data_IF_195442501881
#
_entry.id   IF_195442501881
#
_cell.length_a   1.000
_cell.length_b   1.000
_cell.length_c   1.000
_cell.angle_alpha   90.00
_cell.angle_beta   90.00
_cell.angle_gamma   90.00
#
_symmetry.space_group_name_H-M   'P 1'
#
loop_
_entity.id
_entity.type
_entity.pdbx_description
1 polymer ?
#
# COMPACT_ATOMS: atom_id res chain seq x y z
N UNK A 1 17.36 -5.67 -12.64
CA UNK A 1 18.21 -7.13 -12.08
C UNK A 1 17.47 -8.42 -11.85
N UNK A 2 16.91 -9.84 -12.33
CA UNK A 2 16.15 -10.72 -12.36
C UNK A 2 16.80 -11.20 -11.21
N UNK A 3 16.32 -11.09 -9.74
CA UNK A 3 16.33 -12.03 -8.80
C UNK A 3 15.61 -13.74 -9.17
N UNK A 4 16.28 -14.80 -8.82
CA UNK A 4 15.88 -16.14 -8.65
C UNK A 4 14.93 -16.19 -7.34
N UNK A 5 14.41 -16.64 -7.36
CA UNK A 5 13.30 -17.25 -6.08
C UNK A 5 14.10 -18.00 -5.14
N UNK A 6 15.41 -18.50 -5.01
CA UNK A 6 16.37 -18.86 -4.13
C UNK A 6 17.27 -17.53 -3.25
N UNK A 7 17.56 -16.62 -4.69
CA UNK A 7 17.89 -15.52 -4.47
C UNK A 7 17.66 -14.94 -2.95
N UNK A 8 15.92 -14.11 -3.25
CA UNK A 8 14.87 -13.88 -2.79
C UNK A 8 14.44 -14.32 -1.42
N UNK A 9 14.64 -15.89 -1.49
CA UNK A 9 14.34 -16.68 0.00
C UNK A 9 15.73 -16.50 0.72
N UNK A 10 16.73 -16.45 -0.06
CA UNK A 10 18.20 -16.20 0.87
C UNK A 10 18.05 -14.81 1.63
N UNK A 11 17.55 -13.50 1.34
CA UNK A 11 17.79 -12.41 1.47
C UNK A 11 16.69 -12.44 2.83
N UNK A 12 15.43 -13.13 2.92
CA UNK A 12 14.88 -13.53 3.70
C UNK A 12 15.77 -14.31 4.64
N UNK A 13 15.80 -15.10 4.62
CA UNK A 13 16.70 -15.71 5.74
C UNK A 13 18.48 -14.74 6.34
N UNK A 14 18.66 -14.03 5.60
CA UNK A 14 19.79 -13.48 5.84
C UNK A 14 19.56 -12.44 6.92
N UNK A 15 18.14 -11.35 6.44
CA UNK A 15 18.05 -10.50 7.53
C UNK A 15 17.00 -11.37 8.86
N UNK A 16 16.69 -12.08 8.42
CA UNK A 16 15.95 -12.94 9.51
C UNK A 16 17.48 -13.05 11.04
N UNK A 17 18.42 -13.86 10.01
CA UNK A 17 19.30 -14.24 11.24
C UNK A 17 20.11 -12.85 11.57
N UNK A 18 20.26 -11.48 10.67
CA UNK A 18 20.38 -10.42 11.59
C UNK A 18 19.69 -9.78 12.54
N UNK A 19 18.40 -9.26 11.81
CA UNK A 19 17.64 -9.44 13.38
C UNK A 19 17.00 -10.02 14.17
N UNK A 20 17.82 -11.45 14.00
CA UNK A 20 17.29 -12.53 15.43
C UNK A 20 15.74 -12.39 15.92
N UNK A 21 14.97 -12.11 14.68
CA UNK A 21 13.42 -12.00 14.69
C UNK A 21 13.10 -12.52 13.04
N UNK A 22 12.05 -12.25 12.42
CA UNK A 22 11.16 -12.46 11.54
C UNK A 22 10.85 -11.08 10.53
N UNK A 23 11.71 -10.99 9.49
CA UNK A 23 11.55 -9.74 9.42
C UNK A 23 10.38 -9.15 8.32
N UNK A 24 9.55 -7.71 8.71
CA UNK A 24 8.62 -7.43 7.91
C UNK A 24 9.41 -7.02 6.60
N UNK A 25 8.19 -7.07 5.85
CA UNK A 25 8.18 -6.51 4.07
C UNK A 25 8.97 -4.67 4.26
N UNK A 26 8.74 -4.30 5.36
CA UNK A 26 9.06 -2.94 5.49
C UNK A 26 10.71 -2.85 5.94
N UNK A 27 11.48 -3.56 6.68
CA UNK A 27 12.83 -4.01 7.02
C UNK A 27 13.36 -4.27 6.16
N UNK A 28 12.56 -5.47 5.41
CA UNK A 28 13.45 -5.82 3.99
C UNK A 28 13.79 -4.87 2.55
N UNK A 29 12.66 -4.18 2.99
CA UNK A 29 12.38 -3.28 1.37
C UNK A 29 13.19 -1.90 2.01
N UNK A 30 13.76 -1.81 3.02
CA UNK A 30 14.64 -0.44 3.76
C UNK A 30 16.31 -1.26 3.86
N UNK A 31 16.21 -2.38 3.62
CA UNK A 31 17.10 -3.09 4.07
C UNK A 31 18.47 -3.11 3.02
N UNK A 32 19.69 -1.98 2.78
CA UNK A 32 20.47 -1.69 1.26
C UNK A 32 20.68 -3.18 1.06
N UNK A 33 20.56 -2.60 -0.48
CA UNK A 33 20.82 -3.88 -1.52
C UNK A 33 19.84 -5.20 -1.32
N UNK A 34 19.05 -4.84 -0.96
CA UNK A 34 17.85 -5.88 -0.57
C UNK A 34 17.16 -5.88 -1.81
N UNK A 35 16.17 -6.44 -2.38
CA UNK A 35 14.76 -6.44 -3.12
C UNK A 35 13.50 -5.85 -2.51
N UNK A 36 13.07 -4.96 -3.41
CA UNK A 36 11.53 -4.88 -2.66
C UNK A 36 10.72 -5.93 -2.20
N UNK A 37 9.68 -5.39 -1.49
CA UNK A 37 8.65 -5.99 -0.83
C UNK A 37 7.79 -6.35 -2.52
N UNK A 38 7.98 -5.73 -3.04
CA UNK A 38 6.89 -5.40 -4.35
C UNK A 38 7.55 -7.11 -5.23
N UNK A 39 9.17 -6.94 -4.99
CA UNK A 39 9.36 -8.15 -6.16
C UNK A 39 8.90 -9.70 -5.12
N UNK A 40 9.10 -9.58 -4.07
CA UNK A 40 8.13 -11.33 -3.34
C UNK A 40 7.38 -11.40 -3.46
N UNK A 41 6.35 -10.28 -3.54
CA UNK A 41 4.56 -10.25 -3.36
C UNK A 41 4.60 -10.71 -4.89
N UNK A 42 5.52 -10.36 -6.06
CA UNK A 42 4.68 -10.67 -7.27
C UNK A 42 5.43 -12.36 -7.74
N UNK A 43 6.48 -12.91 -6.84
CA UNK A 43 7.11 -14.56 -6.81
C UNK A 43 5.98 -15.12 -6.00
N UNK A 44 6.07 -14.83 -4.91
CA UNK A 44 5.11 -15.95 -4.00
C UNK A 44 4.11 -15.57 -3.58
N UNK A 45 3.51 -14.22 -4.56
CA UNK A 45 1.89 -14.16 -4.19
C UNK A 45 1.80 -13.11 -2.73
N UNK A 46 2.39 -13.71 -1.95
CA UNK A 46 2.44 -12.63 -0.67
C UNK A 46 4.04 -13.01 0.61
N UNK A 47 3.99 -11.86 0.91
CA UNK A 47 5.20 -11.55 1.84
C UNK A 47 5.18 -13.17 2.89
N UNK A 48 4.11 -12.96 3.60
CA UNK A 48 4.23 -14.08 4.05
C UNK A 48 4.16 -15.44 3.98
N UNK A 49 3.69 -15.63 2.23
CA UNK A 49 4.30 -16.95 1.69
C UNK A 49 5.57 -17.30 1.46
N UNK A 50 6.16 -15.79 1.03
CA UNK A 50 8.04 -15.60 1.32
C UNK A 50 8.57 -16.01 2.42
N UNK A 51 8.04 -16.00 3.43
CA UNK A 51 8.92 -15.74 4.58
C UNK A 51 8.46 -17.34 5.66
N UNK A 52 7.36 -18.59 4.52
CA UNK A 52 7.06 -19.32 5.10
C UNK A 52 7.93 -20.59 4.12
N UNK A 53 7.92 -19.92 2.66
CA UNK A 53 8.93 -20.77 1.81
C UNK A 53 10.41 -20.44 2.34
N UNK A 54 10.81 -19.19 2.88
CA UNK A 54 11.95 -19.47 3.27
C UNK A 54 12.44 -19.96 4.73
N UNK A 55 11.65 -20.64 5.19
CA UNK A 55 11.61 -21.61 6.16
C UNK A 55 11.71 -20.90 7.75
N UNK A 56 11.47 -19.76 7.74
CA UNK A 56 11.77 -19.08 8.69
C UNK A 56 10.25 -18.57 9.64
N UNK A 57 10.08 -18.60 10.96
CA UNK A 57 8.86 -18.86 11.64
C UNK A 57 8.13 -17.66 11.65
N UNK A 58 7.03 -17.47 10.81
CA UNK A 58 6.62 -15.88 11.02
C UNK A 58 6.44 -15.87 12.67
N UNK A 59 6.88 -14.26 12.94
CA UNK A 59 7.03 -13.73 13.98
C UNK A 59 5.89 -14.26 14.84
N UNK A 60 5.40 -14.46 16.02
CA UNK A 60 5.01 -14.22 16.92
C UNK A 60 4.58 -13.17 17.71
N UNK A 61 4.51 -12.09 16.34
CA UNK A 61 3.88 -10.52 16.32
C UNK A 61 2.30 -11.05 16.56
N UNK A 62 1.95 -12.10 16.54
CA UNK A 62 -0.07 -12.40 16.74
C UNK A 62 -0.28 -11.69 17.60
N UNK A 63 -1.07 -10.88 17.30
CA UNK A 63 -2.59 -10.50 18.57
C UNK A 63 -3.19 -11.38 18.72
N UNK A 64 -3.89 -11.84 19.58
CA UNK A 64 -4.73 -12.90 19.94
C UNK A 64 -4.97 -14.21 18.97
N UNK A 65 -5.01 -13.72 17.58
CA UNK A 65 -5.29 -14.61 16.68
C UNK A 65 -4.16 -15.09 15.92
N UNK A 66 -4.25 -16.18 15.36
CA UNK A 66 -3.26 -16.98 14.33
C UNK A 66 -3.83 -16.72 12.84
N UNK A 67 -2.88 -17.29 11.66
CA UNK A 67 -3.35 -17.09 10.41
C UNK A 67 -4.67 -18.17 10.13
N UNK A 68 -4.55 -19.10 10.39
CA UNK A 68 -5.57 -20.06 10.61
C UNK A 68 -6.81 -19.66 11.42
N UNK A 69 -6.60 -19.52 12.63
CA UNK A 69 -7.61 -18.60 13.00
C UNK A 69 -8.50 -17.79 12.19
N UNK A 70 -7.86 -16.58 11.87
CA UNK A 70 -8.49 -15.86 10.94
C UNK A 70 -9.23 -16.12 9.91
N UNK A 71 -8.48 -16.91 9.20
CA UNK A 71 -8.90 -18.01 8.22
C UNK A 71 -10.47 -18.84 8.12
N UNK A 72 -10.06 -19.21 9.33
CA UNK A 72 -11.72 -19.62 9.68
C UNK A 72 -12.81 -18.67 10.16
N UNK A 73 -12.51 -17.50 10.57
CA UNK A 73 -13.33 -16.44 10.72
C UNK A 73 -14.08 -15.96 9.41
N UNK A 74 -13.60 -15.99 8.26
CA UNK A 74 -13.73 -15.86 7.36
C UNK A 74 -14.76 -16.29 6.95
N UNK A 75 -14.37 -17.71 6.80
CA UNK A 75 -15.52 -19.00 6.37
C UNK A 75 -16.41 -19.20 7.09
N UNK A 76 -16.44 -19.01 8.45
CA UNK A 76 -17.52 -18.81 9.17
C UNK A 76 -18.83 -17.79 8.52
N UNK A 77 -17.75 -17.03 8.45
CA UNK A 77 -18.99 -15.50 8.28
C UNK A 77 -19.57 -15.73 7.09
N UNK A 78 -19.17 -16.21 5.61
CA UNK A 78 -19.14 -16.67 4.70
C UNK A 78 -20.04 -17.89 4.69
N UNK A 79 -20.04 -18.60 5.76
CA UNK A 79 -21.14 -19.53 5.60
C UNK A 79 -22.50 -18.81 6.43
N UNK A 80 -21.95 -18.26 7.29
CA UNK A 80 -23.31 -17.74 7.80
C UNK A 80 -24.46 -16.52 6.84
N UNK A 81 -23.64 -16.10 6.16
CA UNK A 81 -23.92 -15.19 4.76
C UNK A 81 -24.37 -15.63 3.87
N UNK A 82 -24.23 -16.73 3.61
CA UNK A 82 -24.37 -17.64 1.93
C UNK A 82 -23.20 -16.95 1.30
N UNK A 83 -22.66 -15.80 1.45
CA UNK A 83 -21.52 -15.19 0.76
C UNK A 83 -20.33 -15.06 1.19
N UNK A 84 -18.76 -14.70 0.65
CA UNK A 84 -18.08 -14.12 0.97
C UNK A 84 -18.08 -12.50 1.37
N UNK A 85 -17.51 -12.52 2.82
CA UNK A 85 -18.31 -11.49 3.71
C UNK A 85 -17.25 -10.01 3.43
N UNK A 86 -17.85 -9.26 3.27
CA UNK A 86 -17.48 -7.35 2.96
C UNK A 86 -16.85 -7.05 4.30
N UNK A 87 -15.98 -5.95 4.35
CA UNK A 87 -15.72 -5.28 5.41
C UNK A 87 -16.82 -5.05 6.16
N UNK A 88 -17.49 -3.70 5.92
CA UNK A 88 -19.58 -4.08 6.63
C UNK A 88 -19.72 -5.09 7.18
N UNK A 89 -19.86 -6.12 6.92
CA UNK A 89 -19.60 -7.30 7.74
C UNK A 89 -19.00 -7.51 8.21
N UNK A 90 -17.79 -7.43 8.34
CA UNK A 90 -16.83 -7.85 9.27
C UNK A 90 -16.64 -6.75 10.82
N UNK A 91 -17.19 -5.56 10.29
CA UNK A 91 -17.39 -4.28 11.15
C UNK A 91 -18.68 -4.31 11.59
N UNK A 92 -19.64 -5.06 11.06
CA UNK A 92 -21.09 -5.45 11.79
C UNK A 92 -21.10 -6.23 12.85
N UNK A 93 -20.25 -7.19 13.26
CA UNK A 93 -20.25 -8.38 14.30
C UNK A 93 -18.97 -7.70 15.20
N UNK A 94 -19.15 -7.27 16.93
CA UNK A 94 -18.39 -7.19 17.68
C UNK A 94 -17.79 -8.20 18.34
N UNK A 95 -18.66 -9.24 18.35
CA UNK A 95 -17.84 -10.60 18.69
C UNK A 95 -16.52 -11.18 17.79
N UNK A 96 -16.00 -10.71 16.42
CA UNK A 96 -15.69 -11.16 15.84
C UNK A 96 -14.06 -10.11 15.76
N UNK A 97 -12.81 -10.88 15.14
CA UNK A 97 -11.47 -9.94 15.31
C UNK A 97 -11.89 -8.58 14.36
N UNK A 98 -11.49 -7.72 14.52
CA UNK A 98 -11.48 -6.47 13.64
C UNK A 98 -10.45 -6.31 13.04
N UNK A 99 -11.04 -5.62 11.71
CA UNK A 99 -10.16 -6.02 10.33
C UNK A 99 -8.22 -5.44 10.20
N UNK A 100 -8.11 -5.33 11.87
CA UNK A 100 -6.16 -4.61 11.90
C UNK A 100 -5.65 -5.81 11.96
N UNK A 101 -6.01 -7.26 12.90
CA UNK A 101 -5.46 -8.72 12.36
C UNK A 101 -5.02 -8.96 11.14
N UNK A 102 -6.35 -9.29 10.24
CA UNK A 102 -5.88 -9.68 9.02
C UNK A 102 -5.35 -8.61 8.09
N UNK A 103 -5.33 -7.16 7.98
CA UNK A 103 -4.39 -6.30 7.63
C UNK A 103 -2.67 -6.85 7.80
N UNK A 104 -2.34 -7.37 9.36
CA UNK A 104 -1.56 -7.29 9.75
C UNK A 104 -0.69 -8.70 8.93
N UNK A 105 -1.92 -9.68 8.49
CA UNK A 105 -1.21 -10.96 8.56
C UNK A 105 -1.45 -10.87 6.80
N UNK A 106 -2.38 -10.56 5.88
CA UNK A 106 -2.26 -10.52 4.65
C UNK A 106 -2.61 -9.22 3.59
N UNK A 107 -1.97 -8.77 4.86
CA UNK A 107 -1.83 -7.50 4.07
C UNK A 107 -2.75 -6.65 3.67
N UNK A 108 -4.17 -6.61 3.10
CA UNK A 108 -5.62 -6.38 2.56
C UNK A 108 -6.52 -7.63 2.90
N UNK A 109 -7.33 -6.99 3.34
CA UNK A 109 -9.34 -7.82 3.16
C UNK A 109 -9.00 -8.88 2.38
N UNK A 110 -9.42 -8.29 1.19
CA UNK A 110 -9.39 -9.18 -0.31
C UNK A 110 -8.17 -9.95 -0.60
N UNK A 111 -7.06 -9.76 0.09
CA UNK A 111 -5.76 -11.10 0.31
C UNK A 111 -6.06 -11.96 1.03
N UNK A 112 -6.99 -11.49 2.40
CA UNK A 112 -7.24 -12.60 3.45
C UNK A 112 -8.67 -13.81 2.27
N UNK A 113 -9.10 -12.92 2.13
CA UNK A 113 -10.39 -13.25 1.61
C UNK A 113 -10.10 -14.54 0.16
N UNK A 114 -9.28 -14.01 -0.68
CA UNK A 114 -8.25 -15.19 -1.48
C UNK A 114 -7.46 -16.24 -0.45
N UNK A 115 -6.97 -16.10 0.20
CA UNK A 115 -6.06 -17.09 1.14
C UNK A 115 -7.52 -17.76 1.88
N UNK A 116 -8.51 -17.35 2.09
CA UNK A 116 -9.88 -17.92 3.07
C UNK A 116 -10.65 -18.98 1.68
N UNK A 117 -10.13 -18.95 0.61
CA UNK A 117 -10.93 -19.49 -1.11
C UNK A 117 -11.92 -18.69 -1.54
N UNK A 118 -11.99 -17.73 -1.37
CA UNK A 118 -12.94 -16.51 -1.91
C UNK A 118 -12.29 -15.82 -3.18
N UNK A 119 -13.48 -15.88 -3.65
CA UNK A 119 -13.15 -14.38 -4.88
C UNK A 119 -13.07 -12.92 -3.99
N UNK A 120 -11.86 -12.27 -4.49
CA UNK A 120 -11.97 -11.10 -3.34
C UNK A 120 -13.69 -10.35 -3.91
N UNK A 121 -13.92 -9.74 -3.11
CA UNK A 121 -15.02 -9.31 -2.99
C UNK A 121 -15.56 -7.71 -4.22
N UNK A 122 -14.02 -7.46 -4.70
CA UNK A 122 -14.36 -7.12 -6.49
C UNK A 122 -16.12 -7.99 -7.14
N UNK A 123 -15.58 -9.26 -6.95
CA UNK A 123 -16.17 -10.13 -7.54
C UNK A 123 -17.90 -10.52 -7.36
N UNK A 124 -18.29 -9.83 -6.42
CA UNK A 124 -19.42 -10.00 -5.76
C UNK A 124 -20.67 -8.99 -5.18
N UNK A 125 -20.51 -8.22 -6.60
CA UNK A 125 -21.26 -7.17 -6.21
C UNK A 125 -22.88 -7.26 -7.10
N UNK A 126 -23.44 -8.21 -6.47
CA UNK A 126 -24.60 -8.61 -6.59
C UNK A 126 -25.97 -8.27 -5.67
N UNK A 127 -25.77 -7.38 -5.02
CA UNK A 127 -26.97 -6.70 -4.08
C UNK A 127 -26.46 -5.06 -3.80
N UNK A 128 -27.24 -4.57 -5.03
CA UNK A 128 -28.53 -3.77 -5.44
C UNK A 128 -28.74 -3.53 -6.83
N UNK A 129 -29.76 -2.99 -6.81
CA UNK A 129 -29.86 -3.02 -8.59
C UNK A 129 -29.28 -1.53 -9.11
N UNK A 130 -28.87 -0.66 -8.33
CA UNK A 130 -28.66 0.59 -9.08
C UNK A 130 -26.92 1.20 -8.56
N UNK A 131 -26.14 0.46 -8.62
CA UNK A 131 -25.04 0.93 -8.48
C UNK A 131 -23.60 0.06 -9.16
N UNK A 132 -22.87 0.81 -9.25
CA UNK A 132 -21.41 0.57 -10.12
C UNK A 132 -21.01 -0.19 -9.42
N UNK A 133 -20.23 -1.57 -10.58
CA UNK A 133 -19.90 -2.85 -10.63
C UNK A 133 -17.77 -2.49 -10.12
N UNK A 134 -17.36 -2.78 -9.50
CA UNK A 134 -16.05 -2.79 -8.83
C UNK A 134 -14.91 -2.31 -10.33
N UNK A 135 -15.33 -3.21 -11.56
CA UNK A 135 -15.05 -3.14 -13.29
C UNK A 135 -15.36 -1.53 -13.72
N UNK A 136 -16.81 -1.15 -13.41
CA UNK A 136 -17.08 0.07 -13.81
C UNK A 136 -16.46 1.44 -12.70
N UNK A 137 -16.31 1.06 -11.58
CA UNK A 137 -15.58 1.99 -10.84
C UNK A 137 -13.93 2.23 -11.28
N UNK A 138 -13.16 1.03 -11.45
CA UNK A 138 -11.89 0.85 -12.04
C UNK A 138 -11.72 1.95 -13.31
N UNK A 139 -13.18 1.54 -14.62
CA UNK A 139 -13.14 2.01 -15.94
C UNK A 139 -13.16 3.50 -15.77
N UNK A 140 -13.76 4.09 -14.58
CA UNK A 140 -14.16 5.65 -14.91
C UNK A 140 -12.88 6.46 -14.03
N UNK A 141 -11.81 5.80 -13.49
CA UNK A 141 -10.64 6.05 -12.77
C UNK A 141 -9.46 5.90 -14.02
N UNK A 142 -10.03 4.92 -14.85
CA UNK A 142 -9.00 5.21 -16.08
C UNK A 142 -9.52 6.02 -16.92
N UNK A 143 -10.24 6.13 -17.36
CA UNK A 143 -11.27 6.94 -18.17
C UNK A 143 -10.71 8.57 -18.21
N UNK A 144 -11.07 8.78 -16.60
CA UNK A 144 -10.65 10.15 -16.28
C UNK A 144 -9.41 10.56 -16.80
N UNK A 145 -7.97 9.79 -16.11
CA UNK A 145 -6.47 9.32 -16.41
C UNK A 145 -6.60 9.49 -17.74
N UNK A 146 -6.75 9.03 -18.68
CA UNK A 146 -6.70 8.97 -20.13
C UNK A 146 -7.17 10.68 -20.50
N UNK A 147 -8.24 11.27 -19.82
CA UNK A 147 -8.62 12.77 -20.14
C UNK A 147 -7.85 13.45 -19.38
N UNK A 148 -6.87 13.61 -18.40
CA UNK A 148 -5.76 14.00 -17.55
C UNK A 148 -4.54 13.65 -18.17
N UNK A 149 -4.28 12.88 -19.13
CA UNK A 149 -2.86 12.45 -19.27
C UNK A 149 -2.31 11.89 -17.60
N UNK A 150 -2.77 11.75 -17.11
CA UNK A 150 -2.14 11.56 -15.41
C UNK A 150 -3.33 10.61 -14.48
N UNK A 151 -2.83 10.11 -13.26
CA UNK A 151 -4.49 9.54 -12.05
C UNK A 151 -4.81 10.38 -11.43
N UNK A 152 -5.93 10.77 -11.82
CA UNK A 152 -6.86 11.59 -11.01
C UNK A 152 -7.22 12.06 -9.57
N UNK A 153 -7.04 13.16 -8.79
CA UNK A 153 -6.91 13.45 -7.37
C UNK A 153 -8.68 12.70 -7.30
N UNK A 154 -9.03 12.49 -5.67
CA UNK A 154 -9.56 12.53 -5.31
C UNK A 154 -10.68 14.02 -5.65
N UNK A 155 -10.61 14.96 -5.36
CA UNK A 155 -11.21 16.26 -5.96
C UNK A 155 -12.15 16.46 -7.29
N UNK A 156 -10.79 15.47 -7.90
CA UNK A 156 -11.01 15.93 -9.46
C UNK A 156 -12.36 14.86 -10.45
N UNK A 157 -12.06 13.58 -9.04
CA UNK A 157 -13.20 12.55 -9.71
C UNK A 157 -14.26 13.04 -9.07
N UNK A 158 -14.70 13.48 -7.97
CA UNK A 158 -15.83 14.32 -7.12
C UNK A 158 -16.40 15.63 -8.39
N UNK A 159 -15.37 16.10 -8.97
CA UNK A 159 -15.75 17.32 -9.75
C UNK A 159 -16.30 16.54 -10.87
N UNK A 160 -16.29 15.38 -11.42
CA UNK A 160 -16.61 14.68 -12.95
C UNK A 160 -17.78 15.07 -12.43
N UNK A 161 -18.76 15.32 -13.60
CA UNK A 161 -20.08 14.70 -14.28
C UNK A 161 -20.37 13.76 -14.34
N UNK A 162 -21.57 12.67 -13.60
CA UNK A 162 -21.49 11.59 -14.16
C UNK A 162 -21.02 10.17 -13.47
N UNK A 163 -20.00 10.63 -12.79
CA UNK A 163 -18.87 9.85 -12.12
C UNK A 163 -19.59 9.50 -10.47
N UNK A 164 -19.38 8.26 -10.11
CA UNK A 164 -19.74 7.70 -9.10
C UNK A 164 -18.57 8.82 -7.86
N UNK A 165 -19.60 8.93 -6.52
CA UNK A 165 -18.59 10.12 -5.58
C UNK A 165 -17.23 8.95 -5.31
N UNK A 166 -16.24 9.81 -4.86
CA UNK A 166 -14.88 9.36 -4.18
C UNK A 166 -15.17 8.28 -3.17
N UNK A 167 -16.20 8.76 -2.16
CA UNK A 167 -16.52 7.84 -1.18
C UNK A 167 -16.93 6.31 -1.26
N UNK A 168 -17.75 6.28 -2.69
CA UNK A 168 -18.17 4.57 -3.42
C UNK A 168 -16.51 3.83 -3.33
N UNK A 169 -15.43 4.59 -3.80
CA UNK A 169 -14.13 3.90 -3.88
C UNK A 169 -13.92 3.63 -2.80
N UNK A 170 -13.52 4.41 -2.13
CA UNK A 170 -13.04 4.37 -0.45
C UNK A 170 -13.75 3.24 0.42
N UNK A 171 -15.08 3.13 0.10
CA UNK A 171 -16.20 1.75 0.73
C UNK A 171 -15.64 0.69 0.34
N UNK A 172 -15.49 0.70 -1.42
CA UNK A 172 -15.12 -0.89 -1.82
C UNK A 172 -13.90 -1.00 -2.26
N UNK A 173 -12.84 -0.18 -2.14
CA UNK A 173 -11.40 -0.38 -2.33
C UNK A 173 -10.50 -0.40 -1.15
N UNK A 174 -11.14 0.11 -0.05
CA UNK A 174 -10.63 0.38 1.18
C UNK A 174 -10.08 1.57 1.25
N UNK A 175 -9.38 2.46 -0.01
CA UNK A 175 -8.97 3.37 0.27
C UNK A 175 -8.94 4.34 -1.28
N UNK A 176 -9.16 5.44 -1.63
CA UNK A 176 -8.59 5.83 -3.08
C UNK A 176 -6.94 5.42 -3.42
N UNK A 177 -5.94 5.63 -2.76
CA UNK A 177 -4.94 5.24 -3.26
C UNK A 177 -5.15 3.81 -3.92
N UNK A 178 -5.59 3.02 -3.36
CA UNK A 178 -6.01 1.21 -3.57
C UNK A 178 -6.80 1.18 -4.80
N UNK A 179 -8.13 2.16 -4.80
CA UNK A 179 -8.40 2.49 -6.15
C UNK A 179 -8.26 2.82 -7.26
N UNK A 180 -6.96 3.68 -7.03
CA UNK A 180 -5.88 4.09 -8.04
C UNK A 180 -4.77 3.26 -8.22
N UNK A 181 -4.58 2.57 -7.30
CA UNK A 181 -3.49 1.57 -7.89
C UNK A 181 -3.90 0.05 -8.39
N UNK A 182 -4.89 0.02 -7.89
CA UNK A 182 -6.09 -1.09 -8.80
C UNK A 182 -7.16 -0.85 -9.96
N UNK A 183 -6.40 0.47 -10.06
CA UNK A 183 -6.95 1.45 -11.58
C UNK A 183 -5.86 0.92 -12.48
N UNK A 184 -4.07 0.34 -12.25
CA UNK A 184 -2.91 0.28 -12.90
C UNK A 184 -2.12 1.28 -12.73
N UNK A 185 -2.75 2.37 -11.88
CA UNK A 185 -1.83 3.59 -11.67
C UNK A 185 -1.24 4.40 -10.60
N UNK A 186 0.07 4.12 -10.78
CA UNK A 186 0.88 4.86 -9.90
C UNK A 186 -0.06 5.60 -8.58
N UNK A 187 -0.04 5.47 -7.28
CA UNK A 187 -1.14 6.75 -7.00
C UNK A 187 -0.81 8.00 -6.51
N UNK A 188 0.67 8.33 -7.05
CA UNK A 188 1.18 9.63 -6.43
C UNK A 188 1.48 10.10 -5.42
N UNK A 189 0.77 9.27 -4.31
CA UNK A 189 1.13 9.45 -3.07
C UNK A 189 2.23 9.28 -2.78
N UNK A 190 3.19 9.53 -3.42
CA UNK A 190 4.77 9.27 -2.39
C UNK A 190 4.75 9.91 -1.11
N UNK A 191 3.55 9.56 -0.07
CA UNK A 191 3.74 10.01 1.28
C UNK A 191 4.21 9.58 2.39
N UNK A 192 4.75 8.16 1.83
CA UNK A 192 5.59 7.08 2.76
C UNK A 192 6.56 6.30 2.03
N UNK A 193 7.41 6.79 1.30
CA UNK A 193 8.53 6.01 0.70
C UNK A 193 9.92 6.39 0.49
N UNK A 194 9.68 8.26 0.38
CA UNK A 194 10.82 8.71 0.08
C UNK A 194 11.67 8.40 1.40
N UNK A 195 13.12 7.63 0.93
CA UNK A 195 14.02 7.69 1.74
C UNK A 195 15.12 8.62 1.48
N UNK A 196 15.71 8.68 2.91
CA UNK A 196 17.02 9.88 3.29
C UNK A 196 17.55 10.42 1.78
N UNK A 197 18.04 9.02 1.18
CA UNK A 197 18.47 9.54 -0.22
C UNK A 197 18.06 10.00 -1.05
N UNK A 198 16.98 9.79 -1.29
CA UNK A 198 15.48 10.40 -2.53
C UNK A 198 15.18 11.57 -2.11
N UNK A 199 15.21 12.47 -0.77
CA UNK A 199 14.82 13.72 -0.52
C UNK A 199 15.96 14.53 -0.76
N UNK A 200 17.19 14.08 -0.56
CA UNK A 200 18.53 14.46 -0.70
C UNK A 200 18.88 14.85 -1.83
N UNK A 201 18.34 13.94 -2.82
CA UNK A 201 18.74 13.99 -4.05
C UNK A 201 17.70 15.16 -4.90
N UNK A 202 16.39 14.73 -4.39
CA UNK A 202 15.32 15.61 -5.36
C UNK A 202 15.76 17.17 -4.34
N UNK A 203 16.08 17.77 -3.19
CA UNK A 203 16.65 19.07 -2.62
C UNK A 203 17.70 19.43 -3.02
N UNK A 204 18.65 18.50 -3.67
CA UNK A 204 19.64 18.87 -4.96
C UNK A 204 19.73 18.90 -6.17
N UNK A 205 18.21 18.52 -6.74
CA UNK A 205 17.62 18.61 -8.03
C UNK A 205 16.80 20.03 -7.94
N UNK A 206 16.39 20.47 -7.08
CA UNK A 206 15.62 21.76 -6.60
C UNK A 206 16.57 22.78 -6.87
N UNK A 207 17.58 22.71 -5.95
CA UNK A 207 18.87 23.69 -6.15
C UNK A 207 19.69 24.03 -7.32
N UNK A 208 19.41 22.82 -8.14
CA UNK A 208 20.17 22.48 -9.48
C UNK A 208 19.30 24.01 -10.59
N UNK A 209 18.33 23.32 -9.99
CA UNK A 209 17.01 24.21 -11.28
C UNK A 209 16.83 25.65 -10.68
N UNK A 210 16.84 26.32 -9.41
CA UNK A 210 17.06 27.35 -8.81
C UNK A 210 18.49 28.28 -8.92
N UNK A 211 19.59 27.32 -9.16
CA UNK A 211 20.84 28.13 -9.04
C UNK A 211 21.05 28.39 -7.67
N UNK A 212 20.23 28.13 -6.64
CA UNK A 212 20.55 28.34 -5.26
C UNK A 212 19.75 27.48 -4.45
N UNK A 213 19.91 27.67 -3.07
CA UNK A 213 20.02 26.93 -2.08
C UNK A 213 18.23 27.44 -1.83
N UNK A 214 17.53 26.40 -2.17
CA UNK A 214 15.55 26.62 -2.50
C UNK A 214 15.37 26.65 -0.84
N UNK A 215 15.02 28.08 -1.12
CA UNK A 215 13.64 28.63 0.12
C UNK A 215 12.21 27.53 0.34
N UNK A 216 12.17 27.32 1.77
CA UNK A 216 10.36 27.11 2.01
C UNK A 216 9.31 27.45 0.67
N UNK A 217 9.73 29.17 0.12
CA UNK A 217 8.92 29.45 -0.02
C UNK A 217 8.83 28.74 -1.95
N UNK A 218 10.09 28.76 -2.29
CA UNK A 218 9.99 28.05 -3.67
C UNK A 218 10.01 26.17 -3.78
N UNK A 219 10.27 25.52 -3.06
CA UNK A 219 10.01 24.01 -2.72
C UNK A 219 8.24 24.08 -2.76
N UNK A 220 7.60 25.15 -1.97
CA UNK A 220 6.01 24.75 -1.56
C UNK A 220 5.40 25.43 -3.36
N UNK A 221 6.43 25.98 -4.19
CA UNK A 221 5.89 26.72 -5.58
C UNK A 221 6.08 25.61 -6.43
N UNK A 222 7.43 24.67 -6.02
CA UNK A 222 7.81 23.71 -7.01
C UNK A 222 7.17 21.97 -7.25
N UNK A 223 6.29 22.26 -8.81
CA UNK A 223 5.45 21.11 -8.99
C UNK A 223 6.76 20.03 -8.79
N UNK A 224 5.77 18.77 -8.20
CA UNK A 224 6.72 17.22 -8.34
C UNK A 224 7.83 17.08 -7.43
N UNK A 225 7.93 17.90 -6.00
CA UNK A 225 8.68 18.20 -5.05
C UNK A 225 7.73 18.00 -3.79
N UNK A 226 8.39 16.99 -2.62
CA UNK A 226 7.75 16.93 -1.64
C UNK A 226 7.53 17.76 -0.47
N UNK A 227 6.54 18.06 0.08
CA UNK A 227 5.83 18.75 1.04
C UNK A 227 7.29 18.78 1.53
N UNK A 228 7.54 20.45 2.25
CA UNK A 228 8.48 20.61 3.52
C UNK A 228 8.13 19.70 4.85
N UNK A 229 6.43 19.11 5.17
CA UNK A 229 6.33 18.67 6.06
C UNK A 229 7.46 17.04 5.90
N UNK A 230 7.63 16.34 4.87
CA UNK A 230 8.52 15.35 4.30
C UNK A 230 9.49 15.45 5.02
N UNK A 231 10.38 16.95 4.48
CA UNK A 231 11.74 16.96 4.87
C UNK A 231 11.90 16.82 6.35
N UNK A 232 11.13 17.68 7.05
CA UNK A 232 11.29 17.59 8.34
C UNK A 232 10.73 16.78 9.09
N UNK A 233 9.68 16.04 9.40
CA UNK A 233 9.65 14.48 9.51
C UNK A 233 10.64 13.53 8.98
N UNK A 234 11.44 13.19 8.46
CA UNK A 234 12.64 12.57 8.32
C UNK A 234 14.22 13.08 8.71
N UNK A 235 14.32 13.98 9.16
CA UNK A 235 15.74 15.29 8.99
C UNK A 235 15.30 15.72 10.30
N UNK A 236 14.36 15.69 10.82
CA UNK A 236 13.65 16.35 12.03
C UNK A 236 13.66 18.31 11.95
N UNK A 237 14.23 18.62 11.00
CA UNK A 237 13.67 20.28 10.46
C UNK A 237 14.22 20.43 8.97
N UNK A 238 13.86 21.39 8.56
CA UNK A 238 14.47 21.94 7.22
C UNK A 238 15.79 22.00 7.06
N UNK A 239 16.37 22.85 8.00
CA UNK A 239 17.98 23.06 8.12
C UNK A 239 18.59 22.31 8.49
N UNK A 240 18.35 20.98 8.82
CA UNK A 240 18.99 19.87 8.91
C UNK A 240 18.78 18.85 7.31
N UNK A 241 18.10 19.05 6.66
CA UNK A 241 17.75 18.61 5.31
C UNK A 241 18.63 18.70 3.93
N UNK A 242 18.52 20.38 4.54
CA UNK A 242 20.01 21.32 3.70
C UNK A 242 21.16 21.24 4.32
N UNK A 243 21.31 21.04 5.39
CA UNK A 243 23.06 20.43 5.79
C UNK A 243 23.33 19.18 5.29
N UNK A 244 22.12 17.88 5.22
CA UNK A 244 22.49 16.76 5.12
C UNK A 244 22.85 16.91 3.36
N UNK A 245 21.77 17.77 2.73
CA UNK A 245 21.79 17.99 1.04
C UNK A 245 23.36 18.29 1.00
N UNK A 246 23.53 19.35 1.79
CA UNK A 246 24.89 19.98 1.38
C UNK A 246 24.86 21.54 0.91
N UNK A 247 23.71 21.74 1.00
CA UNK A 247 23.43 23.18 0.69
C UNK A 247 22.77 24.31 1.60
N UNK A 248 24.07 24.58 2.92
CA UNK A 248 23.89 25.51 3.63
C UNK A 248 24.61 26.93 3.05
#
# INVERSE_FOLDING_TARGET
MSYSDEELLTHIRELAAELGETPSVNQMSAAEGRPSGSTYRHRFDSWSDAVEQAGVEPTDQSGPYTKTELLEHIRALATELGRPPTLEDLNADDDRPSFKPYRRVFDTWNAALTAAGFDPNHAMSHTEPEGYSDAELLTHIQELAEELGRPPTQDEMHQADDRPSESTYKRRFESWTSAIEEAGFDSGRKTSSYSEAELLDLLRDLATELGETPSVQQLNAAEDYPSRAVYRNRFGSWSAALEAANLE
#
